data_IF_095907409568
#
_entry.id   IF_095907409568
#
_cell.length_a   1.000
_cell.length_b   1.000
_cell.length_c   1.000
_cell.angle_alpha   90.00
_cell.angle_beta   90.00
_cell.angle_gamma   90.00
#
_symmetry.space_group_name_H-M   'P 1'
#
loop_
_entity.id
_entity.type
_entity.pdbx_description
1 polymer ?
#
# COMPACT_ATOMS: atom_id res chain seq x y z
N UNK A 1 19.77 15.10 2.33
CA UNK A 1 19.61 14.33 3.69
C UNK A 1 21.22 14.09 4.20
N UNK A 2 21.43 14.59 5.51
CA UNK A 2 22.98 14.24 6.33
C UNK A 2 23.15 12.50 6.08
N UNK A 3 24.37 12.48 5.58
CA UNK A 3 24.70 10.77 5.19
C UNK A 3 25.42 10.71 6.70
N UNK A 4 24.38 10.21 7.90
CA UNK A 4 24.83 9.86 8.88
C UNK A 4 25.61 8.36 8.75
N UNK A 5 27.43 8.63 8.99
CA UNK A 5 28.34 7.75 9.07
C UNK A 5 27.96 6.70 10.07
N UNK A 6 27.85 5.34 10.06
CA UNK A 6 28.18 4.43 10.84
C UNK A 6 29.20 4.37 11.53
N UNK A 7 29.85 4.57 12.72
CA UNK A 7 30.71 4.87 13.34
C UNK A 7 31.06 3.73 14.54
N UNK A 8 30.44 2.07 14.18
CA UNK A 8 30.07 1.06 15.02
C UNK A 8 31.82 0.43 14.46
N UNK A 9 32.24 0.48 13.42
CA UNK A 9 33.77 0.40 13.78
C UNK A 9 34.97 0.95 13.99
N UNK A 10 34.89 2.23 14.43
CA UNK A 10 35.49 3.14 15.20
C UNK A 10 35.59 2.70 16.55
N UNK A 11 33.71 2.19 16.89
CA UNK A 11 33.99 1.97 18.33
C UNK A 11 34.68 0.72 18.60
N UNK A 12 34.67 -0.37 17.85
CA UNK A 12 35.17 -1.84 18.15
C UNK A 12 36.63 -1.71 17.93
N UNK A 13 37.09 -0.59 17.11
CA UNK A 13 38.88 -0.20 17.29
C UNK A 13 38.95 0.10 18.73
N UNK A 14 38.49 1.01 19.12
CA UNK A 14 38.79 1.94 20.24
C UNK A 14 38.70 0.84 21.43
N UNK A 15 37.70 -0.40 21.40
CA UNK A 15 37.61 -1.00 22.78
C UNK A 15 38.84 -2.43 22.33
N UNK A 16 39.14 -2.62 20.85
CA UNK A 16 40.37 -3.25 20.85
C UNK A 16 42.06 -2.82 21.08
N UNK A 17 41.90 -1.50 20.76
CA UNK A 17 43.03 -0.59 22.13
C UNK A 17 43.08 -0.71 23.49
N UNK A 18 42.05 -0.21 23.63
CA UNK A 18 42.06 -0.66 25.04
C UNK A 18 42.41 -2.11 26.07
N UNK A 19 41.91 -2.79 25.08
CA UNK A 19 42.09 -4.24 25.14
C UNK A 19 43.50 -4.97 25.29
N UNK A 20 44.17 -4.05 24.19
CA UNK A 20 45.75 -4.68 23.91
C UNK A 20 46.24 -4.06 24.63
N UNK A 21 46.12 -2.79 25.41
CA UNK A 21 46.91 -1.32 26.92
C UNK A 21 46.54 -2.50 28.17
N UNK A 22 45.62 -3.33 28.24
CA UNK A 22 45.40 -3.80 29.51
C UNK A 22 45.69 -5.02 29.26
N UNK A 23 46.54 -5.31 28.61
CA UNK A 23 47.48 -6.61 28.54
C UNK A 23 46.48 -8.16 28.32
N UNK A 24 45.15 -8.19 27.53
CA UNK A 24 44.35 -9.02 27.48
C UNK A 24 44.79 -9.98 26.48
N UNK A 25 44.58 -11.32 26.70
CA UNK A 25 45.41 -11.86 25.60
C UNK A 25 43.89 -12.42 24.35
N UNK A 26 44.48 -13.08 23.46
CA UNK A 26 44.01 -12.89 21.77
C UNK A 26 42.67 -13.81 22.49
N UNK A 27 42.73 -14.85 22.86
CA UNK A 27 40.86 -15.51 23.13
C UNK A 27 39.98 -14.49 24.20
N UNK A 28 40.52 -13.69 25.28
CA UNK A 28 39.82 -13.29 25.96
C UNK A 28 39.18 -11.72 24.78
N UNK A 29 40.16 -11.22 24.13
CA UNK A 29 39.90 -10.57 22.79
C UNK A 29 39.06 -10.84 22.12
N UNK A 30 38.73 -11.78 21.65
CA UNK A 30 38.39 -12.76 20.54
C UNK A 30 36.34 -12.58 21.24
N UNK A 31 36.75 -13.24 22.40
CA UNK A 31 35.27 -12.90 23.51
C UNK A 31 34.69 -12.02 23.83
N UNK A 32 35.28 -11.01 24.26
CA UNK A 32 34.84 -9.43 24.31
C UNK A 32 34.27 -8.71 23.06
N UNK A 33 34.91 -9.40 21.91
CA UNK A 33 34.61 -8.84 20.48
C UNK A 33 33.23 -9.47 19.67
N UNK A 34 33.19 -11.03 20.61
CA UNK A 34 32.30 -11.56 20.01
C UNK A 34 30.31 -11.53 21.20
N UNK A 35 31.20 -11.04 22.19
CA UNK A 35 29.84 -10.27 23.01
C UNK A 35 29.30 -9.54 22.48
N UNK A 36 29.64 -8.61 21.78
CA UNK A 36 28.64 -7.41 21.26
C UNK A 36 27.65 -7.78 20.54
N UNK A 37 26.78 -7.15 21.47
CA UNK A 37 25.19 -7.38 20.71
C UNK A 37 24.97 -6.38 19.29
N UNK A 38 26.24 -5.32 19.16
CA UNK A 38 26.88 -5.35 17.80
C UNK A 38 26.74 -5.78 16.33
N UNK A 39 25.80 -6.28 15.72
CA UNK A 39 26.17 -7.19 14.60
C UNK A 39 26.67 -6.40 13.55
N UNK A 40 27.76 -7.44 12.71
CA UNK A 40 27.62 -6.59 11.57
C UNK A 40 27.31 -5.40 10.80
N UNK A 41 27.11 -5.03 10.15
CA UNK A 41 26.39 -4.00 9.47
C UNK A 41 25.75 -4.99 7.70
N UNK A 42 24.65 -5.26 8.09
CA UNK A 42 23.88 -6.26 7.37
C UNK A 42 24.46 -5.58 5.61
N UNK A 43 25.61 -6.85 4.93
CA UNK A 43 25.71 -6.25 3.64
C UNK A 43 24.74 -6.04 2.29
N UNK A 44 24.77 -4.91 1.81
CA UNK A 44 23.66 -4.20 1.25
C UNK A 44 23.67 -4.94 0.16
N UNK A 45 22.30 -5.83 -0.13
CA UNK A 45 21.71 -6.79 -1.11
C UNK A 45 22.09 -6.14 -2.48
N UNK A 46 22.43 -6.72 -3.67
CA UNK A 46 22.12 -5.88 -4.79
C UNK A 46 21.59 -5.19 -5.73
N UNK A 47 20.19 -5.92 -5.01
CA UNK A 47 19.22 -5.46 -5.00
C UNK A 47 19.09 -3.91 -3.81
N UNK A 48 19.32 -3.84 -2.94
CA UNK A 48 19.70 -2.33 -1.87
C UNK A 48 20.45 -1.47 -2.78
N UNK A 49 21.71 -2.07 -3.29
CA UNK A 49 22.55 -1.05 -3.79
C UNK A 49 22.06 -0.51 -5.01
N UNK A 50 21.23 -1.30 -6.53
CA UNK A 50 20.64 -1.01 -7.39
C UNK A 50 19.95 0.11 -6.60
N UNK A 51 18.79 -0.33 -5.85
CA UNK A 51 17.80 0.64 -5.37
C UNK A 51 18.61 2.03 -4.86
N UNK A 52 19.56 2.33 -4.35
CA UNK A 52 19.91 3.09 -3.79
C UNK A 52 20.97 4.23 -4.81
N UNK A 53 21.23 3.43 -6.15
CA UNK A 53 21.80 4.56 -7.36
C UNK A 53 20.29 4.76 -8.09
N UNK A 54 19.46 4.10 -8.04
CA UNK A 54 17.95 4.79 -9.02
C UNK A 54 17.54 6.11 -8.45
N UNK A 55 17.98 5.99 -6.48
CA UNK A 55 17.16 7.16 -5.99
C UNK A 55 18.03 7.91 -6.04
N UNK A 56 19.37 7.86 -6.17
CA UNK A 56 20.42 9.24 -6.52
C UNK A 56 19.54 9.57 -8.19
N UNK A 57 20.07 8.68 -8.97
CA UNK A 57 19.16 9.01 -10.62
C UNK A 57 17.98 9.82 -10.88
N UNK A 58 16.84 9.53 -9.87
CA UNK A 58 15.89 10.44 -9.85
C UNK A 58 16.05 11.68 -8.79
N UNK A 59 16.70 12.04 -8.44
CA UNK A 59 17.02 12.96 -7.29
C UNK A 59 18.07 14.14 -8.18
N UNK A 60 18.71 13.27 -8.84
CA UNK A 60 19.54 14.43 -10.06
C UNK A 60 18.67 14.71 -11.46
N UNK A 61 17.98 13.69 -11.58
CA UNK A 61 16.55 14.08 -12.25
C UNK A 61 15.90 15.58 -11.66
N UNK A 62 14.91 15.12 -11.09
CA UNK A 62 14.35 15.98 -10.21
C UNK A 62 14.64 17.54 -10.36
N UNK A 63 16.44 17.68 -10.26
CA UNK A 63 17.05 18.86 -9.83
C UNK A 63 16.94 19.20 -11.32
N UNK A 64 17.30 18.45 -12.22
CA UNK A 64 17.47 18.88 -13.68
C UNK A 64 15.97 19.60 -14.29
N UNK A 65 15.00 18.79 -13.89
CA UNK A 65 13.47 19.32 -14.35
C UNK A 65 13.76 20.20 -13.82
N UNK A 66 14.10 20.60 -12.74
CA UNK A 66 13.38 22.29 -12.02
C UNK A 66 13.97 23.28 -12.07
N UNK A 67 15.45 22.99 -12.79
CA UNK A 67 16.52 23.97 -13.55
C UNK A 67 16.07 24.50 -14.97
N UNK A 68 15.29 23.75 -15.45
CA UNK A 68 14.70 23.32 -16.53
C UNK A 68 13.41 23.79 -17.19
N UNK A 69 12.84 23.80 -15.86
CA UNK A 69 11.34 23.86 -16.26
C UNK A 69 10.73 24.82 -16.87
N UNK A 70 10.97 26.26 -17.49
CA UNK A 70 10.70 26.80 -17.95
C UNK A 70 10.99 26.96 -19.40
N UNK A 71 11.82 25.76 -20.20
CA UNK A 71 11.84 25.32 -21.15
C UNK A 71 10.92 23.85 -21.28
N UNK A 72 10.25 23.82 -20.78
CA UNK A 72 9.50 22.58 -20.89
C UNK A 72 7.73 23.03 -21.05
N UNK A 73 7.38 24.22 -20.43
CA UNK A 73 6.19 24.82 -20.42
C UNK A 73 5.41 25.47 -21.81
N UNK A 74 6.81 25.93 -22.13
CA UNK A 74 6.61 26.78 -23.54
C UNK A 74 5.65 26.34 -24.89
N UNK A 75 4.74 26.64 -24.81
CA UNK A 75 3.94 25.92 -26.33
C UNK A 75 4.36 26.09 -27.54
N UNK A 76 5.29 27.06 -28.05
CA UNK A 76 5.93 26.65 -29.29
C UNK A 76 7.53 26.17 -29.38
N UNK A 77 7.68 25.50 -28.56
CA UNK A 77 9.54 25.00 -28.36
C UNK A 77 9.11 23.76 -29.40
N UNK A 78 8.38 22.80 -29.58
CA UNK A 78 8.12 21.80 -29.82
C UNK A 78 7.32 21.67 -30.77
N UNK A 79 7.86 20.66 -32.20
CA UNK A 79 6.71 20.56 -33.39
C UNK A 79 5.89 19.48 -33.04
N UNK A 80 4.85 19.78 -33.92
CA UNK A 80 3.59 18.76 -33.65
C UNK A 80 4.45 16.98 -33.88
N UNK A 81 5.20 16.76 -34.08
CA UNK A 81 6.21 15.34 -34.28
C UNK A 81 6.92 15.11 -33.64
N UNK A 82 7.78 16.15 -32.77
CA UNK A 82 8.28 15.83 -31.58
C UNK A 82 6.76 15.52 -30.45
N UNK A 83 6.16 16.24 -30.36
CA UNK A 83 5.08 15.77 -29.55
C UNK A 83 4.75 14.49 -29.30
N UNK A 84 3.98 13.97 -30.54
CA UNK A 84 3.23 12.77 -31.14
C UNK A 84 4.91 11.71 -30.51
N UNK A 85 6.29 12.35 -30.44
CA UNK A 85 6.87 11.09 -30.73
C UNK A 85 7.33 10.97 -28.57
N UNK A 86 6.93 12.30 -28.15
CA UNK A 86 7.70 12.45 -27.13
C UNK A 86 5.80 11.50 -26.47
N UNK A 87 5.00 11.71 -26.58
CA UNK A 87 3.33 11.01 -26.44
C UNK A 87 3.90 9.48 -26.77
N UNK A 88 4.59 9.14 -27.59
CA UNK A 88 4.21 7.74 -28.05
C UNK A 88 5.34 6.80 -26.72
N UNK A 89 6.50 7.81 -26.59
CA UNK A 89 7.60 7.11 -25.67
C UNK A 89 7.18 7.22 -24.10
N UNK A 90 6.52 7.82 -23.80
CA UNK A 90 5.39 8.12 -22.43
C UNK A 90 4.45 7.47 -22.10
N UNK A 91 4.04 6.53 -23.62
CA UNK A 91 2.78 5.70 -23.54
C UNK A 91 3.51 4.61 -23.23
N UNK A 92 5.16 4.06 -23.99
CA UNK A 92 5.61 2.56 -23.92
C UNK A 92 5.85 3.24 -22.68
N UNK A 93 6.67 3.95 -21.94
CA UNK A 93 7.38 3.72 -20.55
C UNK A 93 6.35 3.47 -19.31
N UNK A 94 4.67 4.08 -19.58
CA UNK A 94 3.62 3.80 -18.88
C UNK A 94 3.40 2.79 -19.02
N UNK A 95 3.34 1.67 -20.01
CA UNK A 95 3.14 0.44 -20.33
C UNK A 95 3.92 -0.91 -19.29
N UNK A 96 5.37 -0.41 -19.63
CA UNK A 96 6.43 -0.84 -18.61
C UNK A 96 6.45 -0.79 -17.75
N UNK A 97 6.49 0.36 -17.20
CA UNK A 97 5.92 0.40 -15.38
C UNK A 97 4.49 -0.09 -14.87
N UNK A 98 3.86 -0.24 -15.49
CA UNK A 98 2.64 -1.64 -15.28
C UNK A 98 2.99 -2.72 -15.11
N UNK A 99 3.34 -3.15 -16.12
CA UNK A 99 4.09 -4.89 -16.12
C UNK A 99 5.25 -4.90 -15.28
N UNK A 100 6.05 -3.84 -14.56
CA UNK A 100 6.78 -4.06 -13.35
C UNK A 100 6.11 -3.89 -11.96
N UNK A 101 5.22 -3.04 -11.72
CA UNK A 101 4.07 -2.95 -10.38
C UNK A 101 3.53 -4.39 -10.71
N UNK A 102 2.83 -5.27 -11.69
CA UNK A 102 2.19 -6.24 -11.51
C UNK A 102 3.21 -7.31 -11.31
N UNK A 103 4.33 -7.21 -11.41
CA UNK A 103 5.43 -8.52 -11.05
C UNK A 103 5.86 -8.16 -9.70
N UNK A 104 5.79 -6.77 -9.23
CA UNK A 104 5.94 -6.69 -7.92
C UNK A 104 5.34 -6.77 -7.04
N UNK A 105 3.84 -6.57 -7.21
CA UNK A 105 2.46 -7.18 -6.23
C UNK A 105 2.69 -8.66 -6.45
N UNK A 106 2.75 -9.26 -7.63
CA UNK A 106 2.75 -10.71 -7.77
C UNK A 106 3.80 -11.20 -6.77
N UNK A 107 5.12 -11.08 -6.64
CA UNK A 107 6.14 -11.40 -5.75
C UNK A 107 5.72 -10.68 -4.17
N UNK A 108 5.55 -9.38 -3.97
CA UNK A 108 4.80 -9.41 -2.43
C UNK A 108 3.61 -10.54 -2.41
N UNK A 109 2.87 -10.78 -2.75
CA UNK A 109 2.01 -11.61 -2.81
C UNK A 109 2.40 -13.05 -2.17
N UNK A 110 2.89 -13.16 -2.79
CA UNK A 110 3.77 -14.20 -2.86
C UNK A 110 4.70 -14.77 -1.53
N UNK A 111 5.59 -13.48 -1.08
CA UNK A 111 6.43 -13.65 0.51
C UNK A 111 5.26 -13.74 1.55
N UNK A 112 4.09 -12.94 1.53
CA UNK A 112 2.77 -12.84 2.26
C UNK A 112 2.22 -14.50 2.60
N UNK A 113 2.20 -15.11 1.09
CA UNK A 113 1.60 -16.50 1.72
C UNK A 113 2.51 -16.96 2.39
N UNK A 114 3.74 -17.24 1.58
CA UNK A 114 5.27 -17.98 2.52
C UNK A 114 5.21 -17.59 3.98
N UNK A 115 5.00 -16.24 4.26
CA UNK A 115 4.98 -16.22 5.95
C UNK A 115 3.95 -16.09 6.63
N UNK A 116 2.86 -16.62 6.12
CA UNK A 116 1.62 -17.31 6.95
C UNK A 116 1.54 -19.09 6.65
N UNK A 117 2.59 -19.45 5.50
CA UNK A 117 2.92 -20.85 5.69
C UNK A 117 3.58 -21.14 6.29
N UNK A 118 4.80 -20.40 6.88
CA UNK A 118 5.54 -20.46 7.83
C UNK A 118 5.47 -20.36 9.31
N UNK A 119 4.14 -19.65 9.17
CA UNK A 119 3.86 -19.36 10.69
C UNK A 119 2.77 -20.38 11.39
N UNK A 120 1.80 -21.27 10.44
CA UNK A 120 0.81 -22.02 10.93
C UNK A 120 1.49 -23.20 11.26
N UNK A 121 1.51 -23.43 12.64
CA UNK A 121 2.51 -24.38 13.27
C UNK A 121 1.64 -25.77 12.36
N UNK A 122 2.76 -26.94 12.34
CA UNK A 122 2.17 -27.82 11.67
C UNK A 122 1.41 -28.82 12.92
N UNK A 123 0.48 -29.00 13.21
CA UNK A 123 -0.80 -29.62 13.28
C UNK A 123 -0.86 -30.81 12.51
N UNK A 124 0.36 -31.75 12.52
CA UNK A 124 0.22 -33.21 12.34
C UNK A 124 0.64 -33.46 13.80
N UNK A 125 -0.05 -33.71 15.11
CA UNK A 125 -0.14 -34.56 15.74
C UNK A 125 0.33 -36.09 15.80
N UNK A 126 1.42 -36.39 15.89
CA UNK A 126 2.33 -37.61 15.99
C UNK A 126 0.99 -38.64 17.36
N UNK A 127 -0.17 -39.04 16.97
CA UNK A 127 -1.00 -39.98 17.55
C UNK A 127 -0.42 -41.29 16.80
N UNK A 128 0.32 -42.23 16.98
CA UNK A 128 0.48 -43.43 16.66
C UNK A 128 1.92 -44.11 16.94
N UNK A 129 1.65 -43.97 18.90
CA UNK A 129 2.60 -44.99 19.11
C UNK A 129 2.37 -46.17 19.96
N UNK A 130 2.20 -47.16 19.89
CA UNK A 130 1.88 -48.68 20.56
C UNK A 130 0.78 -49.14 19.03
N UNK A 131 1.46 -50.22 18.60
CA UNK A 131 1.12 -51.76 18.41
C UNK A 131 1.53 -52.86 19.67
N UNK A 132 0.88 -53.29 20.12
CA UNK A 132 1.07 -54.07 21.15
C UNK A 132 2.15 -55.24 20.85
N UNK A 133 2.96 -55.73 21.81
CA UNK A 133 3.27 -56.88 22.24
C UNK A 133 3.18 -57.94 21.12
N UNK A 134 3.67 -59.32 20.42
CA UNK A 134 3.46 -60.64 20.37
C UNK A 134 4.73 -61.19 20.64
N UNK A 135 4.94 -61.68 21.70
CA UNK A 135 6.20 -63.14 21.59
C UNK A 135 7.07 -63.23 21.21
N UNK A 136 8.41 -63.32 22.17
CA UNK A 136 9.42 -64.29 22.08
C UNK A 136 9.87 -64.37 23.72
N UNK A 137 10.25 -65.76 23.86
CA UNK A 137 10.49 -66.19 25.28
C UNK A 137 12.00 -65.41 25.86
N UNK A 138 12.44 -65.48 26.96
CA UNK A 138 13.35 -66.38 27.96
C UNK A 138 13.15 -65.91 29.19
N UNK A 139 12.65 -66.96 30.40
CA UNK A 139 13.31 -67.23 31.35
C UNK A 139 14.34 -66.34 32.42
N UNK A 140 13.29 -66.25 33.36
CA UNK A 140 13.97 -66.22 34.73
C UNK A 140 15.05 -65.30 35.36
N UNK A 141 14.90 -65.05 36.47
CA UNK A 141 15.47 -65.17 38.17
C UNK A 141 14.82 -64.66 39.21
N UNK A 142 14.73 -64.72 40.15
CA UNK A 142 14.08 -64.61 41.57
C UNK A 142 14.84 -63.98 42.39
N UNK A 143 14.09 -63.52 43.53
CA UNK A 143 14.50 -63.42 44.65
C UNK A 143 14.86 -61.83 45.32
N UNK A 144 14.54 -60.85 46.53
CA UNK A 144 13.71 -61.12 47.84
C UNK A 144 13.10 -59.84 48.17
N UNK A 145 12.54 -59.49 49.02
CA UNK A 145 11.81 -59.06 50.14
C UNK A 145 12.10 -57.65 50.04
N UNK A 146 11.36 -56.60 50.74
CA UNK A 146 10.92 -55.67 52.17
C UNK A 146 10.29 -54.53 52.25
N UNK A 147 9.22 -54.64 53.01
CA UNK A 147 8.44 -53.84 53.74
C UNK A 147 7.37 -52.54 53.34
N UNK A 148 6.35 -52.63 53.36
CA UNK A 148 5.08 -51.58 53.38
C UNK A 148 5.59 -50.01 54.00
N UNK A 149 4.65 -49.02 54.06
CA UNK A 149 3.90 -48.51 53.41
C UNK A 149 4.44 -46.79 53.55
N UNK A 150 4.29 -46.04 52.97
CA UNK A 150 3.66 -44.41 52.86
C UNK A 150 3.03 -43.71 52.11
N UNK A 151 2.55 -42.84 52.86
CA UNK A 151 0.65 -42.49 52.31
C UNK A 151 0.96 -41.11 51.70
N UNK A 152 2.05 -40.71 50.85
CA UNK A 152 1.84 -39.33 50.18
C UNK A 152 1.97 -39.50 48.51
N UNK A 153 0.32 -39.65 48.29
CA UNK A 153 0.05 -39.39 46.70
C UNK A 153 -1.32 -38.98 46.07
N UNK A 154 -2.07 -38.63 47.30
CA UNK A 154 -3.27 -38.38 46.45
C UNK A 154 -2.86 -36.67 46.00
N UNK A 155 -2.31 -35.58 46.70
CA UNK A 155 -2.28 -34.61 46.77
C UNK A 155 -1.35 -33.81 45.83
N UNK A 156 -0.30 -34.39 45.77
CA UNK A 156 0.24 -34.37 44.27
C UNK A 156 0.03 -34.65 42.52
N UNK A 157 -0.98 -35.50 43.00
CA UNK A 157 -1.86 -35.68 41.49
C UNK A 157 -2.74 -34.81 41.50
N UNK A 158 -3.91 -34.19 42.55
CA UNK A 158 -4.77 -33.34 42.20
C UNK A 158 -4.30 -32.14 42.07
N UNK A 159 -3.31 -31.61 42.22
CA UNK A 159 -2.63 -30.06 42.18
C UNK A 159 -2.37 -29.94 40.25
N UNK A 160 -1.63 -31.48 39.63
CA UNK A 160 -1.66 -31.61 38.76
C UNK A 160 -2.64 -31.62 37.94
N UNK A 161 -3.85 -32.34 38.45
CA UNK A 161 -4.61 -32.47 37.51
C UNK A 161 -5.40 -30.86 37.34
N UNK A 162 -5.72 -30.20 38.64
CA UNK A 162 -6.21 -29.23 38.76
C UNK A 162 -5.48 -27.60 37.58
N UNK A 163 -4.32 -27.76 37.77
CA UNK A 163 -3.45 -26.69 37.16
C UNK A 163 -3.63 -27.35 35.41
N UNK A 164 -3.83 -28.61 34.77
CA UNK A 164 -4.28 -29.27 33.25
C UNK A 164 -5.47 -28.65 33.39
N UNK A 165 -6.45 -28.67 34.24
CA UNK A 165 -7.79 -28.04 33.95
C UNK A 165 -8.00 -26.75 33.86
N UNK A 166 -7.08 -25.57 34.50
CA UNK A 166 -7.12 -24.52 34.63
C UNK A 166 -6.34 -23.94 33.46
N UNK A 167 -5.27 -24.80 32.76
CA UNK A 167 -4.66 -24.32 31.69
C UNK A 167 -5.32 -24.52 30.42
N UNK A 168 -6.66 -25.59 30.62
CA UNK A 168 -7.58 -25.77 29.33
C UNK A 168 -8.32 -24.60 29.53
N UNK A 169 -9.00 -24.20 30.70
CA UNK A 169 -10.08 -23.28 30.68
C UNK A 169 -9.12 -21.78 30.10
N UNK A 170 -8.09 -21.81 30.55
CA UNK A 170 -7.51 -20.49 29.83
C UNK A 170 -7.27 -20.86 28.21
N UNK A 171 -6.98 -21.44 28.23
CA UNK A 171 -6.81 -21.61 26.71
C UNK A 171 -7.85 -21.38 26.22
N UNK A 172 -9.65 -22.35 26.67
CA UNK A 172 -10.35 -22.49 25.60
C UNK A 172 -11.04 -20.65 26.27
N UNK A 173 -10.87 -20.00 27.33
CA UNK A 173 -11.48 -18.40 27.30
C UNK A 173 -10.51 -17.56 25.92
N UNK A 174 -8.91 -17.77 26.36
CA UNK A 174 -7.87 -17.48 24.87
C UNK A 174 -9.10 -17.56 23.58
N UNK A 175 -9.37 -18.69 23.35
CA UNK A 175 -9.69 -19.26 21.65
C UNK A 175 -11.11 -18.88 21.35
N UNK A 176 -12.05 -18.54 22.66
CA UNK A 176 -13.08 -17.54 22.70
C UNK A 176 -13.15 -15.89 22.37
N UNK A 177 -12.20 -15.85 22.99
CA UNK A 177 -11.63 -14.10 22.84
C UNK A 177 -10.84 -14.06 21.34
N UNK A 178 -10.45 -14.80 20.93
CA UNK A 178 -10.23 -15.10 19.14
C UNK A 178 -10.68 -15.09 18.40
N UNK A 179 -12.02 -16.12 18.49
CA UNK A 179 -12.99 -15.85 17.76
C UNK A 179 -13.99 -14.88 17.89
N UNK A 180 -14.71 -13.93 18.80
CA UNK A 180 -14.93 -12.85 18.97
C UNK A 180 -14.22 -11.49 18.49
N UNK A 181 -12.65 -11.31 18.31
CA UNK A 181 -12.33 -10.46 17.50
C UNK A 181 -12.34 -10.93 16.02
N UNK A 182 -11.87 -11.96 16.15
CA UNK A 182 -12.15 -12.50 14.28
C UNK A 182 -13.61 -12.33 13.77
N UNK A 183 -14.54 -12.33 14.49
CA UNK A 183 -15.97 -12.42 14.05
C UNK A 183 -16.46 -10.60 14.25
N UNK A 184 -15.51 -10.07 15.46
CA UNK A 184 -15.69 -8.53 14.77
C UNK A 184 -14.70 -8.05 14.05
N UNK A 185 -14.12 -8.44 13.33
CA UNK A 185 -13.26 -7.74 12.26
C UNK A 185 -13.75 -8.34 10.70
N UNK A 186 -14.29 -9.79 11.07
CA UNK A 186 -15.25 -9.92 9.47
C UNK A 186 -16.47 -9.17 9.34
N UNK A 187 -17.07 -8.68 10.15
CA UNK A 187 -18.54 -7.91 10.39
C UNK A 187 -17.51 -6.48 9.80
N UNK A 188 -16.74 -5.98 10.63
CA UNK A 188 -16.29 -4.46 9.98
C UNK A 188 -15.60 -4.57 8.62
N UNK A 189 -14.94 -5.65 8.16
CA UNK A 189 -15.08 -5.63 6.70
C UNK A 189 -15.93 -5.82 5.48
N UNK A 190 -16.99 -6.58 6.23
CA UNK A 190 -18.01 -6.63 4.98
C UNK A 190 -18.70 -5.14 5.09
N UNK A 191 -18.96 -4.40 6.49
CA UNK A 191 -19.45 -2.88 6.21
C UNK A 191 -18.72 -2.39 5.43
N UNK A 192 -17.00 -2.68 5.91
CA UNK A 192 -16.26 -1.84 4.77
C UNK A 192 -16.16 -2.15 3.06
N UNK A 193 -16.77 -3.34 2.72
CA UNK A 193 -16.85 -3.52 1.57
C UNK A 193 -18.42 -2.89 0.87
N UNK A 194 -19.31 -3.15 1.92
CA UNK A 194 -20.63 -2.42 1.83
C UNK A 194 -20.42 -0.50 1.15
N UNK A 195 -19.86 -0.03 1.80
CA UNK A 195 -19.50 1.12 1.88
C UNK A 195 -18.36 1.57 0.84
N UNK A 196 -17.44 0.60 0.43
CA UNK A 196 -16.51 0.86 -0.79
C UNK A 196 -17.57 0.68 -2.31
N UNK A 197 -18.53 -0.39 -1.87
CA UNK A 197 -19.09 -0.71 -3.07
C UNK A 197 -20.19 0.38 -3.69
N UNK A 198 -20.70 1.05 -2.18
CA UNK A 198 -21.66 2.52 -2.50
C UNK A 198 -20.78 3.65 -3.21
N UNK A 199 -19.57 3.78 -2.98
CA UNK A 199 -18.48 4.86 -2.87
C UNK A 199 -18.22 4.36 -4.58
N UNK A 200 -17.92 3.45 -4.90
CA UNK A 200 -17.51 3.10 -6.16
C UNK A 200 -19.25 3.21 -7.38
N UNK A 201 -19.79 3.37 -6.66
CA UNK A 201 -21.42 3.37 -7.28
C UNK A 201 -21.10 5.17 -7.44
N UNK A 202 -21.04 5.85 -6.66
CA UNK A 202 -21.38 7.35 -6.70
C UNK A 202 -20.05 8.18 -7.26
N UNK A 203 -18.92 7.40 -7.08
CA UNK A 203 -17.40 7.89 -8.15
C UNK A 203 -18.14 7.54 -9.44
N UNK A 204 -18.28 6.45 -10.13
CA UNK A 204 -18.86 6.37 -11.28
C UNK A 204 -20.43 6.76 -11.91
N UNK A 205 -21.08 7.58 -10.95
CA UNK A 205 -22.20 8.01 -11.40
C UNK A 205 -21.70 9.63 -11.36
N UNK A 206 -20.32 9.94 -10.70
CA UNK A 206 -20.32 10.88 -10.60
C UNK A 206 -19.18 11.50 -11.90
N UNK A 207 -18.54 10.47 -12.85
CA UNK A 207 -17.94 10.15 -13.53
C UNK A 207 -18.62 10.95 -14.97
N UNK A 208 -19.66 10.10 -15.00
CA UNK A 208 -20.48 10.64 -16.11
C UNK A 208 -21.63 11.44 -15.74
N UNK A 209 -21.72 12.35 -14.94
CA UNK A 209 -22.24 13.62 -14.75
C UNK A 209 -21.24 15.12 -15.45
N UNK A 210 -19.84 14.53 -15.03
CA UNK A 210 -19.06 15.85 -15.09
C UNK A 210 -18.86 15.87 -16.79
N UNK A 211 -18.73 14.36 -17.49
CA UNK A 211 -18.98 13.72 -18.98
C UNK A 211 -20.13 14.48 -19.77
N UNK A 212 -21.08 14.44 -19.28
CA UNK A 212 -22.36 15.39 -19.99
C UNK A 212 -22.35 16.83 -19.69
N UNK A 213 -22.11 17.54 -18.51
CA UNK A 213 -21.68 18.77 -18.47
C UNK A 213 -20.25 19.01 -19.56
N UNK A 214 -19.71 18.26 -19.84
CA UNK A 214 -18.36 18.60 -20.57
C UNK A 214 -18.94 18.96 -22.22
N UNK A 215 -19.68 17.55 -22.43
CA UNK A 215 -20.16 17.68 -23.40
C UNK A 215 -21.15 19.09 -23.79
N UNK A 216 -21.90 19.68 -22.71
CA UNK A 216 -22.47 20.78 -22.80
C UNK A 216 -22.31 21.58 -22.87
N UNK A 217 -20.57 21.60 -22.15
CA UNK A 217 -20.16 23.15 -22.27
C UNK A 217 -19.02 23.14 -23.91
N UNK A 218 -18.82 21.87 -24.66
CA UNK A 218 -17.98 21.96 -25.43
C UNK A 218 -19.28 23.03 -26.66
N UNK A 219 -20.57 22.21 -26.96
CA UNK A 219 -21.66 22.48 -27.23
C UNK A 219 -21.79 24.21 -27.34
N UNK A 220 -22.24 24.53 -25.85
CA UNK A 220 -22.00 25.70 -25.58
C UNK A 220 -20.79 27.13 -26.31
N UNK A 221 -19.91 26.35 -26.61
CA UNK A 221 -18.82 27.12 -26.56
C UNK A 221 -18.82 27.05 -28.12
N UNK A 222 -19.42 26.11 -28.70
CA UNK A 222 -19.33 25.72 -30.53
C UNK A 222 -20.46 26.85 -31.04
N UNK A 223 -21.68 27.06 -30.00
CA UNK A 223 -22.28 28.11 -30.40
C UNK A 223 -22.68 29.54 -29.99
N UNK A 224 -21.02 29.81 -29.08
CA UNK A 224 -20.74 31.04 -29.21
C UNK A 224 -19.91 31.66 -30.00
N UNK A 225 -19.09 29.97 -30.63
CA UNK A 225 -18.36 30.94 -31.58
C UNK A 225 -19.15 31.19 -32.83
N UNK A 226 -19.44 30.18 -33.25
CA UNK A 226 -20.98 30.72 -34.57
C UNK A 226 -21.62 31.85 -34.06
N UNK A 227 -21.93 32.04 -32.72
CA UNK A 227 -22.77 33.31 -32.51
C UNK A 227 -21.88 34.45 -32.99
N UNK A 228 -20.63 34.59 -32.60
CA UNK A 228 -19.58 35.32 -32.78
C UNK A 228 -19.60 35.60 -34.29
N UNK A 229 -18.99 34.55 -35.26
CA UNK A 229 -19.14 34.45 -36.64
C UNK A 229 -20.40 35.18 -37.03
N UNK A 230 -21.37 34.84 -36.67
CA UNK A 230 -22.47 35.98 -37.37
C UNK A 230 -22.62 37.12 -36.97
N UNK A 231 -22.31 37.65 -35.54
CA UNK A 231 -22.31 39.17 -35.05
C UNK A 231 -21.13 39.54 -36.08
N UNK A 232 -20.37 39.14 -36.60
CA UNK A 232 -18.88 39.63 -36.98
C UNK A 232 -19.23 40.23 -38.66
N UNK A 233 -19.96 38.81 -39.26
CA UNK A 233 -20.60 38.94 -40.72
C UNK A 233 -21.78 40.20 -40.57
N UNK A 234 -22.68 40.11 -39.54
CA UNK A 234 -23.37 41.14 -39.35
C UNK A 234 -22.99 42.83 -39.29
N UNK A 235 -22.12 42.83 -38.57
CA UNK A 235 -21.30 44.54 -38.41
C UNK A 235 -20.79 44.63 -39.93
N UNK A 236 -20.24 43.57 -40.46
CA UNK A 236 -19.83 44.05 -41.80
C UNK A 236 -20.68 44.08 -43.15
N UNK A 237 -21.50 43.83 -42.44
CA UNK A 237 -22.93 43.93 -43.61
C UNK A 237 -23.51 45.42 -42.93
N UNK A 238 -23.10 46.05 -42.17
CA UNK A 238 -24.10 47.20 -41.59
C UNK A 238 -25.28 46.68 -41.28
N UNK A 239 -26.34 45.65 -41.20
CA UNK A 239 -27.61 45.31 -40.85
C UNK A 239 -27.62 46.13 -39.39
N UNK A 240 -29.15 46.74 -39.31
CA UNK A 240 -29.64 47.08 -38.12
C UNK A 240 -29.51 46.35 -36.71
N UNK A 241 -28.56 46.71 -35.50
CA UNK A 241 -28.85 45.80 -34.75
C UNK A 241 -30.15 44.85 -34.74
N UNK A 242 -31.60 45.22 -34.93
CA UNK A 242 -32.94 44.96 -34.96
C UNK A 242 -32.69 43.56 -35.83
N UNK A 243 -31.93 43.64 -36.99
CA UNK A 243 -32.17 42.45 -38.11
C UNK A 243 -30.80 41.74 -37.53
N UNK A 244 -30.15 41.91 -36.61
CA UNK A 244 -29.21 40.67 -36.25
C UNK A 244 -29.91 39.99 -34.81
N UNK A 245 -30.65 40.70 -34.76
CA UNK A 245 -31.23 40.24 -32.85
C UNK A 245 -32.36 38.83 -33.55
N UNK A 246 -33.33 39.51 -34.68
CA UNK A 246 -33.78 38.60 -35.45
C UNK A 246 -32.92 37.33 -35.76
N UNK A 247 -32.08 37.49 -36.35
CA UNK A 247 -31.35 36.63 -37.36
C UNK A 247 -31.29 35.39 -36.17
N UNK A 248 -30.76 36.24 -35.13
CA UNK A 248 -29.91 35.09 -33.95
C UNK A 248 -31.00 34.17 -33.41
N UNK A 249 -32.34 34.80 -33.06
CA UNK A 249 -33.08 34.31 -32.40
C UNK A 249 -33.55 33.49 -33.92
N UNK A 250 -33.94 33.51 -34.45
CA UNK A 250 -34.38 32.87 -35.39
C UNK A 250 -33.31 31.34 -35.58
N UNK A 251 -32.13 31.49 -35.83
CA UNK A 251 -31.03 30.48 -36.10
C UNK A 251 -30.98 29.69 -34.65
N UNK A 252 -30.56 30.03 -33.66
CA UNK A 252 -30.23 29.70 -32.50
C UNK A 252 -31.59 28.92 -31.52
N UNK A 253 -32.65 29.00 -31.77
CA UNK A 253 -33.76 28.52 -31.57
C UNK A 253 -33.85 28.84 -30.12
N UNK A 254 -33.10 29.50 -29.17
CA UNK A 254 -32.88 30.25 -27.50
C UNK A 254 -34.33 31.03 -27.10
N UNK A 255 -35.57 29.97 -26.94
CA UNK A 255 -36.27 30.70 -26.80
C UNK A 255 -36.65 31.91 -25.84
N UNK A 256 -37.52 32.77 -26.05
CA UNK A 256 -37.67 33.93 -25.29
C UNK A 256 -38.00 33.33 -23.48
N UNK A 257 -38.03 32.81 -23.50
CA UNK A 257 -37.98 32.49 -21.79
C UNK A 257 -36.98 32.86 -21.36
N UNK A 258 -35.55 32.29 -21.46
CA UNK A 258 -34.35 32.76 -21.23
C UNK A 258 -34.16 34.16 -20.71
N UNK A 259 -34.19 34.93 -21.83
CA UNK A 259 -34.27 36.14 -21.70
C UNK A 259 -34.78 37.20 -20.82
N UNK A 260 -36.26 36.74 -20.85
CA UNK A 260 -36.48 37.48 -20.09
C UNK A 260 -36.63 37.28 -18.61
N UNK A 261 -36.20 36.18 -18.14
CA UNK A 261 -35.42 35.61 -16.90
C UNK A 261 -34.13 36.80 -16.08
N UNK A 262 -33.70 36.78 -17.53
CA UNK A 262 -32.42 37.56 -17.19
C UNK A 262 -32.65 39.14 -16.86
N UNK A 263 -33.76 39.65 -17.86
CA UNK A 263 -34.21 41.01 -17.97
C UNK A 263 -35.24 41.14 -16.36
N UNK A 264 -35.54 40.24 -16.16
CA UNK A 264 -36.36 40.52 -15.00
C UNK A 264 -35.82 40.46 -13.97
N UNK A 265 -34.35 39.86 -13.58
CA UNK A 265 -33.08 40.00 -12.23
C UNK A 265 -32.55 41.42 -12.51
N UNK A 266 -32.57 42.01 -13.67
CA UNK A 266 -31.80 43.32 -14.24
C UNK A 266 -32.78 44.24 -13.90
N UNK A 267 -34.13 44.66 -13.83
CA UNK A 267 -35.00 44.84 -13.48
C UNK A 267 -35.54 45.41 -12.33
N UNK A 268 -35.53 44.48 -11.41
CA UNK A 268 -35.95 44.01 -9.79
C UNK A 268 -34.99 44.87 -9.03
N UNK A 269 -33.55 45.56 -9.20
CA UNK A 269 -32.88 46.74 -8.61
C UNK A 269 -33.05 48.05 -8.51
N UNK A 270 -34.15 48.60 -9.33
CA UNK A 270 -34.43 49.85 -9.46
C UNK A 270 -36.38 50.05 -9.84
N UNK A 271 -36.79 49.40 -8.38
CA UNK A 271 -37.83 50.12 -7.62
C UNK A 271 -38.07 49.91 -6.67
#
# INVERSE_FOLDING_TARGET
MAKIRDRTEDFKDAVRHIAISLGYNETRLAAIMASFIIHKPRQRSPFTRAALKTLESIGALEQFMLKHRKDYVDLHRTTEQERDSIEQEVLILSEKLHSVTARFDQLRAIRFQDAINKRIPRRKLNRAANKNTTTVYSSKTNNLEFSEPDDIQPESLRVQQQVLDDETCALQVELTSLLEAVQETETKMLEMSALNHLMSTHVLQQAQQIELLYEQAVEATKNVELGNKELSQAIQRNSTAAECEQLFAREFGIGELKWLYVRGTVLGYKR
#
